data_IF_633045533010
#
_entry.id   IF_633045533010
#
_cell.length_a   1.000
_cell.length_b   1.000
_cell.length_c   1.000
_cell.angle_alpha   90.00
_cell.angle_beta   90.00
_cell.angle_gamma   90.00
#
_symmetry.space_group_name_H-M   'P 1'
#
loop_
_entity.id
_entity.type
_entity.pdbx_description
1 polymer ?
#
# COMPACT_ATOMS: atom_id res chain seq x y z
N UNK A 1 -11.46 -52.26 16.28
CA UNK A 1 -12.50 -51.95 16.72
C UNK A 1 -12.25 -51.39 17.98
N UNK A 2 -11.05 -50.20 18.36
CA UNK A 2 -10.68 -50.00 19.22
C UNK A 2 -10.81 -47.71 18.95
N UNK A 3 -10.95 -48.10 18.32
CA UNK A 3 -10.89 -46.14 17.69
C UNK A 3 -12.27 -45.43 17.64
N UNK A 4 -13.30 -45.77 18.01
CA UNK A 4 -14.53 -45.01 18.03
C UNK A 4 -14.91 -44.96 19.07
N UNK A 5 -14.47 -45.35 20.35
CA UNK A 5 -14.84 -44.86 21.30
C UNK A 5 -14.33 -43.66 22.20
N UNK A 6 -13.25 -43.38 21.66
CA UNK A 6 -12.63 -42.29 21.99
C UNK A 6 -12.69 -40.82 21.09
N UNK A 7 -13.26 -41.20 20.16
CA UNK A 7 -13.79 -39.74 19.32
C UNK A 7 -15.36 -39.49 20.17
N UNK A 8 -16.28 -40.22 20.48
CA UNK A 8 -17.16 -40.14 21.42
C UNK A 8 -17.52 -39.53 22.67
N UNK A 9 -16.48 -39.51 23.39
CA UNK A 9 -15.71 -39.28 24.96
C UNK A 9 -15.23 -37.68 24.29
N UNK A 10 -14.77 -36.80 23.06
CA UNK A 10 -14.46 -35.77 22.86
C UNK A 10 -15.51 -34.85 22.67
N UNK A 11 -16.32 -35.17 21.64
CA UNK A 11 -17.21 -34.77 21.22
C UNK A 11 -18.29 -34.14 22.52
N UNK A 12 -18.57 -35.53 23.54
CA UNK A 12 -19.47 -35.10 24.29
C UNK A 12 -18.89 -34.10 25.46
N UNK A 13 -17.69 -34.07 25.65
CA UNK A 13 -16.93 -32.74 26.89
C UNK A 13 -16.78 -31.81 25.80
N UNK A 14 -16.95 -31.67 24.54
CA UNK A 14 -17.25 -29.99 24.11
C UNK A 14 -18.62 -29.89 23.96
N UNK A 15 -19.64 -30.59 24.12
CA UNK A 15 -20.56 -30.18 23.75
C UNK A 15 -21.96 -29.91 25.29
N UNK A 16 -20.91 -30.34 26.70
CA UNK A 16 -21.07 -29.75 28.05
C UNK A 16 -20.33 -28.90 28.26
N UNK A 17 -19.79 -27.93 27.58
CA UNK A 17 -18.99 -26.68 27.97
C UNK A 17 -19.71 -25.71 27.59
N UNK A 18 -20.52 -25.72 26.35
CA UNK A 18 -21.72 -25.18 25.66
C UNK A 18 -23.00 -24.24 26.59
N UNK A 19 -23.30 -25.59 27.36
CA UNK A 19 -24.48 -25.84 28.15
C UNK A 19 -24.17 -24.75 29.25
N UNK A 20 -22.85 -24.48 29.42
CA UNK A 20 -22.98 -24.00 31.24
C UNK A 20 -23.04 -22.00 30.96
N UNK A 21 -22.77 -21.46 29.92
CA UNK A 21 -23.02 -20.54 29.97
C UNK A 21 -24.07 -19.37 29.26
N UNK A 22 -24.95 -19.98 29.76
CA UNK A 22 -26.13 -19.99 29.78
C UNK A 22 -27.11 -20.06 31.03
N UNK A 23 -27.16 -19.13 32.18
CA UNK A 23 -27.98 -19.34 33.38
C UNK A 23 -26.98 -18.26 34.49
N UNK A 24 -27.63 -17.04 34.45
CA UNK A 24 -27.61 -16.44 35.47
C UNK A 24 -28.47 -15.02 35.23
N UNK A 25 -30.18 -15.12 35.85
CA UNK A 25 -30.86 -14.31 36.16
C UNK A 25 -30.13 -13.31 37.13
N UNK A 26 -30.19 -11.69 37.35
CA UNK A 26 -30.05 -10.99 37.63
C UNK A 26 -30.98 -9.89 36.71
N UNK A 27 -32.12 -9.17 37.26
CA UNK A 27 -32.29 -7.85 36.91
C UNK A 27 -31.64 -7.06 36.97
N UNK A 28 -31.53 -6.16 36.41
CA UNK A 28 -30.47 -4.78 36.54
C UNK A 28 -31.46 -3.88 35.32
N UNK A 29 -31.95 -3.21 35.53
CA UNK A 29 -32.70 -1.98 34.34
C UNK A 29 -32.10 -1.78 33.37
N UNK A 30 -32.53 -2.00 32.27
CA UNK A 30 -32.60 -1.27 30.74
C UNK A 30 -32.17 -0.11 30.82
N UNK A 31 -31.04 0.68 30.64
CA UNK A 31 -30.64 2.15 30.13
C UNK A 31 -30.00 1.36 29.05
N UNK A 32 -31.31 1.91 27.70
CA UNK A 32 -30.60 2.46 26.67
C UNK A 32 -29.91 3.20 26.16
N UNK A 33 -28.24 3.09 26.37
CA UNK A 33 -27.46 3.57 25.62
C UNK A 33 -27.64 3.06 24.12
N UNK A 34 -28.36 3.84 23.53
CA UNK A 34 -28.23 4.56 22.14
C UNK A 34 -26.73 4.74 21.97
N UNK A 35 -25.85 3.37 21.59
CA UNK A 35 -24.71 3.73 21.31
C UNK A 35 -24.98 4.36 19.47
N UNK A 36 -24.75 5.88 19.68
CA UNK A 36 -24.80 6.45 18.69
C UNK A 36 -23.75 5.72 17.63
N UNK A 37 -23.44 5.50 16.28
CA UNK A 37 -22.63 4.87 15.38
C UNK A 37 -21.89 6.16 15.44
N UNK A 38 -20.16 5.90 15.57
CA UNK A 38 -19.52 7.02 15.48
C UNK A 38 -20.14 7.77 13.42
N UNK A 39 -19.99 8.66 14.15
CA UNK A 39 -20.47 9.84 13.06
C UNK A 39 -18.75 10.23 12.47
N UNK A 40 -19.26 9.59 11.74
CA UNK A 40 -17.89 10.18 10.76
C UNK A 40 -17.86 11.46 10.33
N UNK A 41 -17.13 12.48 10.79
CA UNK A 41 -17.08 13.78 10.72
C UNK A 41 -16.49 13.50 9.50
N UNK A 42 -17.71 14.30 8.29
CA UNK A 42 -16.92 14.54 6.90
C UNK A 42 -15.72 14.96 7.25
N UNK A 43 -14.56 14.39 7.03
CA UNK A 43 -13.51 14.92 6.75
C UNK A 43 -13.74 15.89 5.06
N UNK A 44 -14.11 17.25 5.84
CA UNK A 44 -13.93 18.26 4.83
C UNK A 44 -12.73 18.57 4.00
N UNK A 45 -12.57 17.48 3.45
CA UNK A 45 -11.05 17.94 2.88
C UNK A 45 -10.86 18.80 2.59
N UNK A 46 -9.73 19.49 3.04
CA UNK A 46 -9.08 20.74 2.68
C UNK A 46 -9.29 21.45 1.30
N UNK A 47 -9.70 22.06 0.52
CA UNK A 47 -9.76 22.09 -0.72
C UNK A 47 -7.92 21.95 -0.94
N UNK A 48 -7.45 21.53 -2.17
CA UNK A 48 -6.52 20.83 -2.30
C UNK A 48 -5.71 21.72 -2.97
N UNK A 49 -6.21 22.77 -2.98
CA UNK A 49 -5.45 24.33 -4.07
C UNK A 49 -4.88 24.71 -2.48
N UNK A 50 -4.77 24.27 -1.75
CA UNK A 50 -3.76 24.82 -0.34
C UNK A 50 -3.21 23.72 0.19
N UNK A 51 -3.02 22.89 -1.03
CA UNK A 51 -1.54 21.75 -0.83
C UNK A 51 -0.70 22.71 -1.21
N UNK A 52 0.39 22.84 0.08
CA UNK A 52 2.22 23.38 -0.83
C UNK A 52 2.76 22.22 -1.84
N UNK A 53 3.31 22.69 -2.54
CA UNK A 53 3.23 21.61 -3.72
C UNK A 53 2.70 21.35 -5.15
N UNK A 54 1.60 22.14 -4.94
CA UNK A 54 0.67 22.19 -5.74
C UNK A 54 1.31 23.19 -7.09
N UNK A 55 2.02 22.83 -8.05
CA UNK A 55 2.49 23.38 -9.18
C UNK A 55 1.51 24.20 -9.92
N UNK A 56 1.69 25.65 -9.39
CA UNK A 56 0.46 26.58 -10.08
C UNK A 56 0.40 26.29 -12.01
N UNK A 57 2.11 25.70 -12.26
CA UNK A 57 1.63 25.66 -14.04
C UNK A 57 0.81 24.20 -13.76
N UNK A 58 -0.19 24.02 -13.78
CA UNK A 58 -1.15 22.94 -13.77
C UNK A 58 -1.17 21.84 -13.97
N UNK A 59 -0.23 21.38 -12.91
CA UNK A 59 0.21 20.33 -13.08
C UNK A 59 0.06 19.10 -11.85
N UNK A 60 0.15 19.13 -10.89
CA UNK A 60 0.29 17.65 -9.62
C UNK A 60 -1.49 17.42 -9.54
N UNK A 61 -2.10 18.47 -9.56
CA UNK A 61 -3.60 18.17 -9.28
C UNK A 61 -4.41 19.73 -10.15
N UNK A 62 -5.15 19.09 -10.77
CA UNK A 62 -5.76 20.21 -12.04
C UNK A 62 -7.10 20.08 -11.87
N UNK A 63 -8.39 21.03 -12.49
CA UNK A 63 -9.54 21.07 -12.31
C UNK A 63 -10.17 20.83 -13.86
N UNK A 64 -9.47 19.79 -14.47
CA UNK A 64 -9.15 19.67 -15.93
C UNK A 64 -9.31 17.76 -15.59
N UNK A 65 -10.02 17.42 -17.14
CA UNK A 65 -10.22 15.75 -16.96
C UNK A 65 -8.81 15.05 -17.37
N UNK A 66 -8.39 14.28 -16.42
CA UNK A 66 -7.22 13.68 -16.84
C UNK A 66 -7.05 13.14 -18.35
N UNK A 67 -5.87 13.33 -19.04
CA UNK A 67 -5.65 13.23 -20.30
C UNK A 67 -5.97 11.44 -20.37
N UNK A 68 -6.27 10.90 -21.62
CA UNK A 68 -6.45 9.67 -22.16
C UNK A 68 -5.30 8.74 -22.12
N UNK A 69 -3.95 9.75 -22.82
CA UNK A 69 -3.08 9.14 -22.67
C UNK A 69 -2.38 8.88 -21.45
N UNK A 70 -3.07 9.03 -20.53
CA UNK A 70 -2.32 9.26 -18.92
C UNK A 70 -2.89 7.84 -17.98
N UNK A 71 -4.20 7.73 -18.59
CA UNK A 71 -5.19 6.89 -18.15
C UNK A 71 -6.57 7.54 -17.59
N UNK A 72 -6.78 8.91 -18.43
CA UNK A 72 -8.16 8.97 -18.15
C UNK A 72 -9.22 8.54 -19.11
N UNK A 73 -10.13 8.41 -18.61
CA UNK A 73 -11.37 7.94 -18.96
C UNK A 73 -11.66 8.27 -20.24
N UNK A 74 -11.65 7.06 -21.33
CA UNK A 74 -11.97 7.50 -22.87
C UNK A 74 -13.43 8.43 -22.78
N UNK A 75 -13.27 9.37 -23.55
CA UNK A 75 -14.38 10.24 -24.29
C UNK A 75 -15.42 9.49 -24.63
N UNK A 76 -16.38 10.27 -23.44
CA UNK A 76 -17.60 9.47 -23.90
C UNK A 76 -18.72 8.70 -22.60
N UNK A 77 -17.41 8.47 -21.85
CA UNK A 77 -17.67 8.12 -20.54
C UNK A 77 -18.27 9.34 -19.71
N UNK A 78 -18.47 9.04 -18.28
CA UNK A 78 -18.58 10.45 -17.25
C UNK A 78 -17.31 10.42 -16.61
N UNK A 79 -16.47 11.48 -17.21
CA UNK A 79 -14.92 11.34 -16.31
C UNK A 79 -15.09 12.56 -15.04
N UNK A 80 -14.45 12.13 -14.49
CA UNK A 80 -14.26 13.34 -13.20
C UNK A 80 -13.67 14.44 -13.74
N UNK A 81 -14.19 15.80 -12.91
CA UNK A 81 -13.51 17.26 -13.51
C UNK A 81 -12.60 17.23 -13.45
N UNK A 82 -11.57 16.69 -11.99
CA UNK A 82 -10.31 16.91 -11.65
C UNK A 82 -9.80 16.04 -12.34
N UNK A 83 -8.47 16.08 -12.26
CA UNK A 83 -7.08 14.90 -12.22
C UNK A 83 -6.41 15.27 -11.24
N UNK A 84 -5.82 14.33 -10.64
CA UNK A 84 -4.54 14.24 -9.81
C UNK A 84 -3.33 13.30 -10.49
N UNK A 85 -2.10 13.86 -11.02
CA UNK A 85 -0.89 13.23 -10.92
C UNK A 85 0.06 12.71 -10.34
N UNK A 86 0.09 11.42 -10.45
CA UNK A 86 1.14 10.72 -9.87
C UNK A 86 2.54 10.12 -10.40
N UNK A 87 3.56 10.48 -9.75
CA UNK A 87 4.90 10.52 -10.09
C UNK A 87 5.14 8.19 -10.58
N UNK A 88 6.41 8.01 -11.04
CA UNK A 88 6.32 6.78 -11.25
C UNK A 88 7.68 6.80 -11.31
N UNK A 89 8.82 6.28 -10.68
CA UNK A 89 9.92 6.25 -10.32
C UNK A 89 10.65 4.51 -10.59
N UNK A 90 10.59 3.92 -11.73
CA UNK A 90 10.84 2.07 -12.05
C UNK A 90 11.90 1.78 -12.79
N UNK A 91 12.04 0.38 -12.80
CA UNK A 91 13.56 0.10 -13.55
C UNK A 91 13.14 -0.52 -14.66
N UNK A 92 13.33 0.29 -16.12
CA UNK A 92 13.17 -0.61 -17.63
C UNK A 92 14.66 -1.41 -17.89
N UNK A 93 16.07 -0.44 -17.30
CA UNK A 93 17.16 -1.72 -18.08
C UNK A 93 17.87 -1.87 -17.15
N UNK A 94 17.70 -1.92 -16.09
CA UNK A 94 18.52 -2.32 -14.33
C UNK A 94 18.02 -3.74 -14.44
N UNK A 95 18.27 -4.49 -13.09
CA UNK A 95 18.35 -5.93 -12.75
C UNK A 95 16.45 -6.23 -12.96
N UNK A 96 16.27 -4.71 -12.71
CA UNK A 96 13.92 -5.22 -12.47
C UNK A 96 13.65 -4.77 -13.56
N UNK A 97 14.26 -4.81 -14.91
CA UNK A 97 14.06 -4.38 -16.34
C UNK A 97 12.49 -5.82 -16.75
N UNK A 98 12.63 -6.86 -16.36
CA UNK A 98 12.06 -8.33 -16.49
C UNK A 98 10.83 -7.67 -15.99
N UNK A 99 10.21 -7.21 -14.61
CA UNK A 99 9.50 -6.91 -13.97
C UNK A 99 8.66 -5.39 -14.04
N UNK A 100 9.93 -4.49 -14.35
CA UNK A 100 9.38 -3.27 -14.60
C UNK A 100 7.95 -2.49 -14.99
N UNK A 101 8.37 -2.95 -16.47
CA UNK A 101 6.86 -2.80 -17.23
C UNK A 101 5.95 -3.62 -16.83
N UNK A 102 5.47 -4.68 -16.33
CA UNK A 102 4.57 -5.17 -16.01
C UNK A 102 4.00 -4.65 -14.56
N UNK A 103 4.88 -3.70 -13.35
CA UNK A 103 4.57 -3.16 -12.24
C UNK A 103 3.58 -1.83 -12.84
N UNK A 104 4.36 -0.97 -13.70
CA UNK A 104 3.63 -0.29 -14.38
C UNK A 104 2.26 -0.71 -15.21
N UNK A 105 2.38 -1.69 -15.35
CA UNK A 105 1.08 -1.82 -16.43
C UNK A 105 -0.32 -1.68 -15.15
N UNK A 106 0.69 -2.69 -14.20
CA UNK A 106 -0.68 -3.37 -13.18
C UNK A 106 -1.15 -2.20 -12.63
N UNK A 107 -0.58 -0.57 -12.32
CA UNK A 107 -0.24 0.46 -11.89
C UNK A 107 -1.36 1.22 -12.65
N UNK A 108 -1.22 1.42 -13.50
CA UNK A 108 -1.74 2.36 -14.56
C UNK A 108 -3.37 1.65 -14.60
N UNK A 109 -3.52 -0.04 -15.29
CA UNK A 109 -4.55 -0.75 -14.65
C UNK A 109 -5.59 -0.13 -13.72
N UNK A 110 -5.32 -0.24 -12.43
CA UNK A 110 -5.85 -0.43 -11.40
C UNK A 110 -6.69 0.97 -11.17
N UNK A 111 -5.21 2.08 -11.66
CA UNK A 111 -6.21 3.52 -11.54
C UNK A 111 -6.79 3.31 -12.70
N UNK A 112 -6.97 3.02 -14.31
CA UNK A 112 -7.84 3.14 -14.93
C UNK A 112 -9.45 2.95 -14.21
N UNK A 113 -9.13 1.49 -13.78
CA UNK A 113 -10.12 0.62 -13.24
C UNK A 113 -10.89 1.50 -12.22
N UNK A 114 -10.22 2.18 -11.31
CA UNK A 114 -10.90 2.90 -10.28
C UNK A 114 -11.40 4.27 -10.87
N UNK A 115 -10.86 4.90 -11.78
CA UNK A 115 -11.26 6.48 -12.70
C UNK A 115 -12.76 5.72 -13.74
N UNK A 116 -12.50 4.47 -13.94
CA UNK A 116 -13.97 3.92 -14.69
C UNK A 116 -14.36 4.10 -13.11
N UNK A 117 -14.79 3.56 -12.11
CA UNK A 117 -15.90 3.62 -11.36
C UNK A 117 -16.56 5.38 -10.16
N UNK A 118 -15.87 5.83 -10.76
CA UNK A 118 -16.36 7.42 -10.81
C UNK A 118 -14.99 7.76 -9.53
N UNK A 119 -13.89 7.51 -10.04
CA UNK A 119 -12.47 8.22 -9.40
C UNK A 119 -12.67 8.31 -7.87
N UNK A 120 -11.74 9.52 -7.50
CA UNK A 120 -11.76 9.49 -6.09
C UNK A 120 -12.29 10.68 -5.63
N UNK A 121 -12.15 11.22 -4.32
CA UNK A 121 -12.75 12.68 -3.51
C UNK A 121 -14.18 12.59 -3.72
N UNK A 122 -15.10 11.54 -3.95
CA UNK A 122 -17.26 11.59 -4.23
C UNK A 122 -16.81 11.72 -5.56
N UNK A 123 -15.69 11.59 -6.42
CA UNK A 123 -16.28 11.70 -7.79
C UNK A 123 -15.19 12.95 -8.98
N UNK A 124 -14.62 13.93 -7.81
CA UNK A 124 -14.07 15.31 -8.27
C UNK A 124 -13.11 14.47 -9.10
N UNK A 125 -12.36 13.65 -8.63
CA UNK A 125 -11.33 13.69 -9.23
C UNK A 125 -10.93 11.82 -10.20
N UNK A 126 -9.82 11.88 -11.00
CA UNK A 126 -9.88 11.25 -11.61
C UNK A 126 -8.26 10.91 -11.04
N UNK A 127 -7.04 9.95 -11.50
CA UNK A 127 -5.92 10.03 -11.46
C UNK A 127 -5.37 9.10 -12.50
N UNK A 128 -4.21 9.77 -13.20
CA UNK A 128 -2.92 9.70 -13.98
C UNK A 128 -2.03 9.69 -13.51
N UNK A 129 -1.16 8.62 -14.34
CA UNK A 129 0.47 8.37 -14.25
C UNK A 129 1.51 8.99 -14.88
N UNK A 130 1.92 9.68 -14.23
CA UNK A 130 2.93 10.12 -15.76
C UNK A 130 4.10 9.00 -15.98
N UNK A 131 4.70 9.87 -17.24
CA UNK A 131 5.20 8.76 -18.05
C UNK A 131 6.43 8.20 -17.01
N UNK A 132 6.66 6.90 -17.02
CA UNK A 132 7.53 6.57 -15.97
C UNK A 132 8.88 6.58 -16.01
N UNK A 133 9.62 7.36 -15.17
CA UNK A 133 11.30 7.45 -15.20
C UNK A 133 12.20 5.97 -15.27
N UNK A 134 13.02 5.79 -15.97
CA UNK A 134 13.82 4.81 -15.98
C UNK A 134 14.91 4.89 -15.12
N UNK A 135 14.70 4.64 -13.84
CA UNK A 135 16.21 4.47 -12.70
C UNK A 135 17.30 4.07 -12.84
N UNK A 136 17.01 2.56 -13.97
CA UNK A 136 17.86 1.26 -13.97
C UNK A 136 18.43 0.85 -12.39
N UNK A 137 17.34 1.25 -11.68
CA UNK A 137 17.91 0.69 -10.37
C UNK A 137 19.16 1.28 -9.30
N UNK A 138 19.49 2.32 -9.87
CA UNK A 138 20.60 3.22 -9.44
C UNK A 138 20.09 4.51 -8.47
N UNK A 139 20.39 5.16 -7.43
CA UNK A 139 20.20 6.05 -6.53
C UNK A 139 20.15 7.00 -7.05
N UNK A 140 21.29 7.55 -7.89
CA UNK A 140 22.00 8.63 -8.07
C UNK A 140 20.49 9.19 -9.58
N UNK A 141 20.52 7.90 -10.56
CA UNK A 141 19.59 8.54 -11.73
C UNK A 141 17.84 8.14 -10.65
N UNK A 142 17.61 7.76 -9.75
CA UNK A 142 16.25 7.42 -8.83
C UNK A 142 16.09 9.39 -8.39
N UNK A 143 16.94 9.74 -7.86
CA UNK A 143 17.39 11.27 -7.91
C UNK A 143 17.37 12.25 -8.90
N UNK A 144 17.58 11.51 -9.78
CA UNK A 144 17.31 12.52 -11.21
C UNK A 144 15.89 12.45 -11.24
N UNK A 145 15.31 11.17 -11.87
CA UNK A 145 13.99 10.68 -12.02
C UNK A 145 12.89 11.44 -10.90
N UNK A 146 13.12 11.90 -9.61
CA UNK A 146 12.47 12.60 -8.76
C UNK A 146 12.20 13.54 -9.07
N UNK A 147 13.83 14.23 -8.99
CA UNK A 147 13.67 15.79 -9.58
C UNK A 147 12.74 16.14 -10.89
N UNK A 148 12.93 15.58 -11.82
CA UNK A 148 12.02 15.26 -13.35
C UNK A 148 10.51 15.56 -13.07
N UNK A 149 10.28 14.84 -12.06
CA UNK A 149 8.72 14.59 -11.64
C UNK A 149 8.26 15.32 -10.34
N UNK A 150 8.78 15.77 -9.64
CA UNK A 150 8.71 16.35 -8.10
C UNK A 150 7.82 17.43 -8.17
N UNK A 151 7.59 18.29 -9.27
CA UNK A 151 7.46 19.70 -9.44
C UNK A 151 5.43 19.34 -10.00
N UNK A 152 5.90 18.23 -10.41
CA UNK A 152 4.84 18.06 -11.50
C UNK A 152 3.44 16.94 -11.09
N UNK A 153 3.98 16.54 -9.32
CA UNK A 153 3.12 14.95 -9.67
C UNK A 153 3.06 15.22 -7.50
N UNK A 154 1.44 14.89 -7.51
CA UNK A 154 0.96 15.09 -6.58
C UNK A 154 1.84 14.16 -5.17
N UNK A 155 1.88 13.15 -5.16
CA UNK A 155 2.70 11.86 -4.89
C UNK A 155 3.47 11.24 -5.84
N UNK A 156 4.34 10.25 -5.46
CA UNK A 156 4.75 9.09 -6.30
C UNK A 156 4.04 7.59 -6.07
N UNK A 157 3.20 7.17 -6.76
CA UNK A 157 2.72 6.21 -7.41
C UNK A 157 3.20 4.98 -6.84
N UNK A 158 4.66 5.35 -7.19
CA UNK A 158 5.68 3.73 -7.29
C UNK A 158 7.48 4.77 -7.41
N UNK A 159 8.32 4.26 -5.95
CA UNK A 159 9.53 4.35 -5.80
C UNK A 159 9.91 3.22 -6.09
N UNK A 160 10.88 2.63 -6.88
CA UNK A 160 11.26 0.94 -7.03
C UNK A 160 12.77 1.09 -5.85
N UNK A 161 12.62 0.50 -5.02
CA UNK A 161 13.82 -0.10 -4.46
C UNK A 161 13.89 0.69 -2.99
N UNK A 162 14.50 -0.03 -2.42
CA UNK A 162 14.99 0.50 -0.53
C UNK A 162 15.88 1.51 -0.69
N UNK A 163 17.04 1.06 -1.30
CA UNK A 163 18.17 2.13 -1.12
C UNK A 163 17.95 3.24 -2.20
N UNK A 164 17.30 2.99 -3.38
CA UNK A 164 16.66 4.25 -3.98
C UNK A 164 16.01 5.11 -3.73
N UNK A 165 14.69 4.53 -2.70
CA UNK A 165 14.00 5.16 -1.88
C UNK A 165 14.71 6.17 -0.75
N UNK A 166 15.40 5.67 -0.10
CA UNK A 166 16.16 5.93 1.01
C UNK A 166 17.26 7.18 0.89
N UNK A 167 17.32 6.61 -0.55
CA UNK A 167 18.09 7.91 -1.19
C UNK A 167 17.56 9.38 -1.42
N UNK A 168 16.19 9.23 -1.53
CA UNK A 168 15.71 10.43 -1.73
C UNK A 168 15.14 11.27 -0.96
N UNK A 169 14.45 10.36 0.22
CA UNK A 169 14.04 10.82 1.52
C UNK A 169 14.18 12.22 2.18
N UNK A 170 15.46 12.91 1.68
CA UNK A 170 15.89 14.07 2.06
C UNK A 170 15.25 15.30 1.14
N UNK A 171 15.15 14.44 -0.19
CA UNK A 171 14.62 15.48 -0.99
C UNK A 171 12.93 15.77 -1.02
N UNK A 172 12.20 14.24 -0.60
CA UNK A 172 10.25 14.16 -0.35
C UNK A 172 10.64 14.76 0.77
N UNK A 173 11.09 15.17 1.80
CA UNK A 173 11.02 15.75 3.05
C UNK A 173 10.94 17.56 2.56
N UNK A 174 11.62 17.71 1.66
CA UNK A 174 11.94 19.39 1.65
C UNK A 174 10.80 19.83 0.84
N UNK A 175 10.30 18.69 -0.56
CA UNK A 175 8.97 18.42 -1.71
C UNK A 175 7.59 18.27 -0.77
N UNK A 176 7.85 18.00 0.26
CA UNK A 176 6.22 17.34 1.04
C UNK A 176 6.00 16.43 0.02
N UNK A 177 6.50 15.52 -0.52
CA UNK A 177 5.78 14.50 -0.61
C UNK A 177 6.01 13.49 -0.28
N UNK A 178 5.22 12.07 -0.70
CA UNK A 178 5.06 11.02 -0.18
C UNK A 178 5.36 10.03 -1.73
N UNK A 179 6.15 8.91 -1.16
CA UNK A 179 5.69 7.44 -1.97
C UNK A 179 5.32 6.94 -1.59
N UNK A 180 4.89 4.95 -2.39
CA UNK A 180 4.63 3.89 -2.48
C UNK A 180 6.11 3.41 -3.18
N UNK A 181 6.96 3.06 -1.94
CA UNK A 181 8.01 2.36 -2.14
C UNK A 181 7.39 0.98 -2.54
N UNK A 182 7.70 0.31 -3.96
CA UNK A 182 8.02 -0.97 -4.32
C UNK A 182 8.62 -1.48 -3.54
N UNK A 183 9.24 -1.46 -2.02
CA UNK A 183 9.89 -2.46 -1.16
C UNK A 183 9.07 -2.38 0.03
N UNK A 184 8.95 -3.50 1.03
CA UNK A 184 8.74 -4.21 2.23
C UNK A 184 10.13 -4.52 3.05
N UNK A 185 10.64 -2.92 3.15
CA UNK A 185 12.08 -3.01 3.92
C UNK A 185 11.26 -2.60 5.46
N UNK A 186 11.64 -3.80 6.53
CA UNK A 186 11.32 -3.02 7.66
C UNK A 186 11.52 -2.01 8.30
N UNK A 187 12.40 -1.14 8.33
CA UNK A 187 12.46 0.07 8.40
C UNK A 187 11.82 1.04 8.24
N UNK A 188 10.43 1.12 6.75
CA UNK A 188 9.32 1.84 6.64
C UNK A 188 8.69 2.13 7.91
N UNK A 189 8.07 1.16 8.68
CA UNK A 189 7.43 0.83 9.95
C UNK A 189 7.59 1.68 10.86
N UNK A 190 8.84 2.60 10.99
CA UNK A 190 9.65 3.58 11.91
C UNK A 190 9.59 4.82 11.10
N UNK A 191 8.80 5.95 11.53
CA UNK A 191 9.30 7.09 11.14
C UNK A 191 10.53 7.91 11.16
N UNK A 192 11.20 7.37 12.13
CA UNK A 192 12.54 8.07 12.16
C UNK A 192 13.46 7.42 11.26
N UNK A 193 12.85 6.12 10.77
CA UNK A 193 13.71 6.12 9.39
C UNK A 193 13.31 6.55 8.06
N UNK A 194 11.91 6.86 8.09
CA UNK A 194 11.16 6.99 6.55
C UNK A 194 10.60 8.25 6.83
N UNK A 195 10.77 9.12 7.78
CA UNK A 195 9.86 10.44 8.21
C UNK A 195 8.64 10.92 7.97
N UNK A 196 7.86 9.19 7.61
CA UNK A 196 6.37 9.21 7.49
C UNK A 196 6.07 9.55 5.84
N UNK A 197 6.97 9.20 5.22
CA UNK A 197 6.91 9.80 4.02
C UNK A 197 6.64 8.60 2.89
N UNK A 198 6.57 7.10 3.77
CA UNK A 198 6.68 6.13 2.75
C UNK A 198 5.58 5.79 3.34
N UNK A 199 4.46 5.29 2.29
CA UNK A 199 3.23 4.82 2.20
C UNK A 199 3.45 2.97 1.69
N UNK A 200 3.15 2.29 3.15
CA UNK A 200 3.47 0.94 2.57
C UNK A 200 2.67 -0.05 2.45
N UNK A 201 2.65 -0.89 2.03
CA UNK A 201 1.20 -1.94 1.14
C UNK A 201 1.18 -3.33 1.52
N UNK A 202 2.39 -3.62 2.27
CA UNK A 202 2.25 -5.02 2.19
C UNK A 202 3.11 -5.88 4.01
N UNK A 203 3.34 -6.40 3.98
CA UNK A 203 4.37 -7.08 5.06
C UNK A 203 5.46 -6.93 5.07
N UNK A 204 6.17 -6.75 6.15
CA UNK A 204 7.66 -6.82 5.79
C UNK A 204 8.69 -8.03 5.29
N UNK A 205 9.69 -7.54 5.03
CA UNK A 205 10.84 -8.49 4.58
C UNK A 205 10.70 -9.29 6.01
N UNK A 206 11.41 -9.14 6.91
CA UNK A 206 11.12 -9.54 8.62
C UNK A 206 9.85 -10.53 8.73
N UNK A 207 8.85 -9.96 8.91
CA UNK A 207 7.64 -10.52 8.53
C UNK A 207 7.73 -11.30 7.64
N UNK A 208 8.01 -11.68 6.69
CA UNK A 208 7.60 -12.79 5.44
C UNK A 208 8.91 -13.77 5.78
N UNK A 209 9.98 -13.43 6.08
CA UNK A 209 10.73 -14.40 7.11
C UNK A 209 10.30 -15.48 8.13
N UNK A 210 10.17 -14.70 9.15
CA UNK A 210 9.37 -15.45 10.50
C UNK A 210 8.50 -16.17 9.83
N UNK A 211 7.43 -15.56 9.53
CA UNK A 211 6.18 -16.37 9.04
C UNK A 211 6.81 -17.82 7.61
N UNK A 212 7.20 -17.58 7.25
CA UNK A 212 8.05 -18.20 6.62
C UNK A 212 8.69 -19.73 7.19
N UNK A 213 9.74 -19.45 8.27
CA UNK A 213 9.78 -20.36 9.16
C UNK A 213 8.81 -21.05 9.81
N UNK A 214 7.96 -20.04 10.73
CA UNK A 214 7.55 -20.83 11.27
C UNK A 214 6.02 -21.07 10.81
N UNK A 215 5.89 -21.61 9.40
CA UNK A 215 4.94 -22.51 8.41
C UNK A 215 5.86 -23.57 7.98
N UNK A 216 7.36 -23.30 7.90
CA UNK A 216 7.85 -24.56 7.70
C UNK A 216 8.18 -25.42 8.90
N UNK A 217 8.28 -25.13 10.12
CA UNK A 217 8.50 -25.60 11.28
C UNK A 217 6.89 -26.58 11.48
N UNK A 218 5.92 -26.04 11.53
CA UNK A 218 4.40 -27.06 11.39
C UNK A 218 4.26 -28.08 10.24
N UNK A 219 4.45 -27.49 9.20
CA UNK A 219 4.41 -28.43 7.64
C UNK A 219 5.24 -29.29 6.89
N UNK A 220 6.23 -28.46 7.32
CA UNK A 220 7.44 -29.54 6.81
C UNK A 220 7.64 -31.07 7.32
N UNK A 221 7.94 -32.31 6.74
CA UNK A 221 7.52 -33.48 6.91
C UNK A 221 8.96 -33.84 7.86
N UNK A 222 10.03 -33.12 7.79
CA UNK A 222 11.47 -33.44 8.55
C UNK A 222 11.66 -31.90 9.38
N UNK A 223 12.32 -32.29 10.62
CA UNK A 223 12.73 -30.98 11.24
C UNK A 223 13.48 -30.79 10.41
N UNK A 224 13.30 -29.19 10.65
CA UNK A 224 14.39 -27.39 10.05
C UNK A 224 15.50 -27.82 11.70
N UNK A 225 16.71 -28.11 10.89
CA UNK A 225 17.65 -28.33 11.45
C UNK A 225 18.55 -26.69 11.53
N UNK A 226 18.42 -26.44 10.25
CA UNK A 226 19.46 -25.15 9.58
C UNK A 226 18.50 -23.94 8.31
N UNK A 227 18.67 -22.63 9.01
CA UNK A 227 17.85 -22.33 8.20
C UNK A 227 19.24 -21.41 7.06
N UNK A 228 18.88 -21.33 5.97
CA UNK A 228 20.29 -20.89 4.89
C UNK A 228 19.12 -19.18 4.58
N UNK A 229 19.91 -18.32 4.92
CA UNK A 229 19.62 -16.88 4.07
C UNK A 229 20.19 -16.59 3.30
N UNK A 230 19.83 -16.74 1.40
CA UNK A 230 20.04 -16.14 0.27
C UNK A 230 19.46 -14.29 0.32
N UNK A 231 20.47 -13.73 0.66
CA UNK A 231 20.38 -12.02 0.50
C UNK A 231 21.39 -11.15 -0.57
N UNK A 232 20.57 -10.11 -0.92
CA UNK A 232 21.30 -8.94 -2.00
C UNK A 232 21.79 -7.80 -0.53
N UNK A 233 22.99 -7.58 -1.00
CA UNK A 233 24.03 -6.90 -0.38
C UNK A 233 23.47 -5.59 -0.26
N UNK A 234 23.39 -5.29 0.47
CA UNK A 234 22.45 -3.52 0.90
C UNK A 234 21.30 -3.10 1.43
N UNK A 235 20.52 -3.78 1.02
CA UNK A 235 18.74 -3.81 1.34
C UNK A 235 17.96 -4.94 1.35
N UNK A 236 18.33 -5.98 0.75
CA UNK A 236 17.51 -6.99 0.95
C UNK A 236 18.47 -8.17 1.66
N UNK A 237 18.37 -8.84 2.67
CA UNK A 237 18.69 -9.47 3.48
C UNK A 237 19.97 -9.18 4.82
N UNK A 238 19.49 -7.90 4.77
CA UNK A 238 20.86 -7.40 6.13
C UNK A 238 19.58 -6.74 6.54
#
# INVERSE_FOLDING_TARGET
>A
MKSLRKQGIIIFVMLAMVLTACGGSDTAEETTETTAAPVVESLDSPAVTTAKGVNTDGVSVTDEPCPETLGGIPTGANPASGCIYLGMLNDYTGPYAAAGPALEAAQRAFWLAQNMQGGIGGGQYSVAIVEGFDTGYNPAKHLEGFNAQKDKVAAFAMSLGTVQTQFILEDMDKANLIAAPMSWYSGWSYKSADKGLVVEFGATYCSDGMNAVDWGLDNLPVPIKNIGIIGYAGDYGY
#
